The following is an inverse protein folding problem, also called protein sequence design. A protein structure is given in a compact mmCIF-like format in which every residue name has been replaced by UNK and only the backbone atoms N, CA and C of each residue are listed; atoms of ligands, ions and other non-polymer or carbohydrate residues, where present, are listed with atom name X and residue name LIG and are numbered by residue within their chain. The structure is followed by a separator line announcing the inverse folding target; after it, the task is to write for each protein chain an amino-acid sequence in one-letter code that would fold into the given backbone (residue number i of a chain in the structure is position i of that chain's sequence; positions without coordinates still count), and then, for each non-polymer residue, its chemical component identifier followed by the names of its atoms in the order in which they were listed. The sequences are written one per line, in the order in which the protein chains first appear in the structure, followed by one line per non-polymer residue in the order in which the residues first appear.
data_IF_997929534128
#
_entry.id   IF_997929534128
#
_cell.length_a   1.000
_cell.length_b   1.000
_cell.length_c   1.000
_cell.angle_alpha   90.00
_cell.angle_beta   90.00
_cell.angle_gamma   90.00
#
_symmetry.space_group_name_H-M   'P 1'
#
loop_
_entity.id
_entity.type
_entity.pdbx_description
1 polymer ?
#
# COMPACT_ATOMS: atom_id res chain seq x y z
N UNK A 1 45.62 -46.81 2.51
CA UNK A 1 46.08 -45.99 2.96
C UNK A 1 46.01 -44.66 3.83
N UNK A 2 46.51 -44.39 5.14
CA UNK A 2 46.25 -43.00 6.11
C UNK A 2 47.16 -41.79 5.11
N UNK A 3 46.91 -41.04 5.51
CA UNK A 3 47.46 -40.05 5.76
C UNK A 3 46.69 -38.93 6.23
N UNK A 4 47.06 -38.17 7.74
CA UNK A 4 47.04 -37.43 8.49
C UNK A 4 47.97 -36.38 8.12
N UNK A 5 46.97 -35.40 8.28
CA UNK A 5 48.37 -33.82 8.48
C UNK A 5 47.35 -32.91 9.66
N UNK A 6 48.43 -33.60 10.72
CA UNK A 6 48.26 -32.23 12.03
C UNK A 6 48.40 -30.52 11.32
N UNK A 7 48.01 -29.59 11.91
CA UNK A 7 48.65 -28.75 11.91
C UNK A 7 48.75 -27.55 12.69
N UNK A 8 49.58 -27.27 13.73
CA UNK A 8 49.92 -26.88 15.03
C UNK A 8 49.68 -25.84 14.71
N UNK A 9 48.52 -25.56 16.45
CA UNK A 9 48.43 -24.15 16.88
C UNK A 9 49.55 -23.50 17.45
N UNK A 10 50.49 -21.92 16.61
CA UNK A 10 51.23 -21.39 17.73
C UNK A 10 50.36 -20.02 18.47
N UNK A 11 50.57 -19.86 19.73
CA UNK A 11 50.45 -19.02 20.72
C UNK A 11 51.37 -18.15 20.13
N UNK A 12 50.67 -16.61 19.99
CA UNK A 12 51.25 -15.66 20.24
C UNK A 12 50.88 -14.52 21.13
N UNK A 13 51.43 -14.61 22.13
CA UNK A 13 50.96 -13.06 22.85
C UNK A 13 51.58 -12.23 22.36
N UNK A 14 50.25 -11.52 22.57
CA UNK A 14 50.91 -9.54 22.06
C UNK A 14 49.50 -8.71 23.68
N UNK A 15 50.76 -8.07 24.01
CA UNK A 15 50.93 -6.86 25.08
C UNK A 15 49.57 -6.22 24.80
N UNK A 16 48.51 -6.11 26.12
CA UNK A 16 47.61 -4.94 26.23
C UNK A 16 47.78 -3.97 26.30
N UNK A 17 47.58 -2.70 25.54
CA UNK A 17 48.16 -1.60 25.74
C UNK A 17 46.53 -1.00 25.81
N UNK A 18 46.64 -0.39 27.16
CA UNK A 18 45.50 0.54 27.66
C UNK A 18 45.61 1.69 27.38
N UNK A 19 44.43 2.21 25.82
CA UNK A 19 44.75 3.29 25.31
C UNK A 19 43.39 3.86 26.48
N UNK A 20 43.46 5.25 27.24
CA UNK A 20 42.42 5.77 27.28
C UNK A 20 41.67 6.40 26.24
N UNK A 21 40.79 5.94 25.78
CA UNK A 21 39.86 6.84 24.46
C UNK A 21 38.74 7.79 25.09
N UNK A 22 39.38 9.21 25.53
CA UNK A 22 38.13 9.97 25.49
C UNK A 22 37.15 10.20 24.90
N UNK A 23 35.99 9.77 25.34
CA UNK A 23 34.71 9.45 24.81
C UNK A 23 34.48 11.30 24.98
N UNK A 24 34.42 11.62 23.67
CA UNK A 24 33.85 12.92 23.30
C UNK A 24 32.23 12.30 23.19
N UNK A 25 31.13 12.84 24.10
CA UNK A 25 30.04 12.54 23.95
C UNK A 25 29.78 13.42 22.61
N UNK A 26 29.65 13.56 21.79
CA UNK A 26 28.50 14.21 20.71
C UNK A 26 26.89 14.36 21.30
N UNK A 27 26.76 15.68 21.42
CA UNK A 27 25.42 15.76 21.38
C UNK A 27 24.15 15.14 20.30
N UNK A 28 23.91 14.40 21.43
CA UNK A 28 22.58 13.08 20.53
C UNK A 28 21.62 14.78 19.67
N UNK A 29 21.78 14.27 18.27
CA UNK A 29 21.34 15.28 17.27
C UNK A 29 19.78 15.07 17.39
N UNK A 30 19.14 16.05 18.10
CA UNK A 30 17.39 16.13 18.43
C UNK A 30 16.86 15.87 17.35
N UNK A 31 15.94 14.66 17.25
CA UNK A 31 15.63 14.15 15.94
C UNK A 31 14.58 15.52 15.20
N UNK A 32 15.05 16.16 14.47
CA UNK A 32 13.71 17.02 14.03
C UNK A 32 12.29 16.95 13.95
N UNK A 33 12.03 17.49 14.54
CA UNK A 33 10.30 17.03 14.72
C UNK A 33 9.95 17.30 13.13
N UNK A 34 9.04 16.16 12.66
CA UNK A 34 8.38 16.26 11.80
C UNK A 34 6.93 16.04 11.77
N UNK A 35 6.10 16.31 10.83
CA UNK A 35 4.73 15.93 11.00
C UNK A 35 4.55 14.60 10.88
N UNK A 36 3.57 14.02 12.08
CA UNK A 36 3.18 12.71 11.92
C UNK A 36 3.81 11.94 13.19
N UNK A 37 5.15 12.55 13.48
CA UNK A 37 6.48 12.30 14.84
C UNK A 37 5.61 12.53 16.09
N UNK A 38 5.93 11.85 17.24
CA UNK A 38 5.51 12.18 18.35
C UNK A 38 5.93 13.00 18.97
N UNK A 39 5.32 13.92 19.93
CA UNK A 39 5.54 14.76 20.70
C UNK A 39 4.94 14.66 21.83
N UNK A 40 5.56 15.33 23.24
CA UNK A 40 5.03 14.98 24.22
C UNK A 40 4.57 16.28 25.32
N UNK A 41 3.78 17.43 24.46
CA UNK A 41 2.91 18.13 25.40
C UNK A 41 2.20 18.65 23.92
N UNK A 42 0.56 18.65 24.58
CA UNK A 42 -0.43 19.26 23.77
C UNK A 42 0.07 20.26 23.68
N UNK A 43 -0.39 20.96 22.22
CA UNK A 43 -0.42 22.76 22.39
C UNK A 43 0.93 23.12 21.99
N UNK A 44 1.84 22.66 22.30
CA UNK A 44 3.08 22.90 22.00
C UNK A 44 3.30 23.02 20.83
N UNK A 45 4.22 23.86 20.16
CA UNK A 45 4.81 24.10 18.42
C UNK A 45 6.12 23.86 18.72
N UNK A 46 6.67 23.67 17.31
CA UNK A 46 7.84 23.21 16.63
C UNK A 46 7.94 23.82 15.52
N UNK A 47 9.28 23.86 14.84
CA UNK A 47 9.53 24.24 13.35
C UNK A 47 9.96 23.18 13.02
N UNK A 48 9.63 22.77 11.40
CA UNK A 48 10.36 21.96 10.83
C UNK A 48 10.89 22.57 9.24
N UNK A 49 11.60 23.40 9.27
CA UNK A 49 11.99 23.76 8.34
C UNK A 49 10.96 25.27 8.18
N UNK A 50 10.67 25.67 6.99
CA UNK A 50 9.94 26.75 7.16
C UNK A 50 8.28 26.68 7.85
N UNK A 51 7.77 25.48 8.35
CA UNK A 51 6.74 24.60 8.55
C UNK A 51 6.97 25.17 9.78
N UNK A 52 5.32 25.70 10.33
CA UNK A 52 5.24 25.66 12.33
C UNK A 52 4.67 24.06 12.60
N UNK A 53 4.71 23.26 13.65
CA UNK A 53 3.84 22.26 14.06
C UNK A 53 3.35 22.46 15.31
N UNK A 54 2.44 22.13 15.57
CA UNK A 54 1.53 22.11 16.71
C UNK A 54 1.41 20.67 17.34
N UNK A 55 1.30 20.21 18.12
CA UNK A 55 1.72 18.72 19.11
C UNK A 55 0.09 18.73 19.28
N UNK A 56 -0.84 18.17 18.55
CA UNK A 56 -1.49 17.67 19.21
C UNK A 56 -2.15 16.25 19.08
N UNK A 57 -3.03 16.16 20.01
CA UNK A 57 -3.61 14.74 20.35
C UNK A 57 -4.20 13.78 19.29
N UNK A 58 -4.13 12.90 18.71
CA UNK A 58 -4.78 12.29 17.82
C UNK A 58 -5.10 10.54 18.35
N UNK A 59 -6.31 10.39 18.67
CA UNK A 59 -6.58 9.48 19.62
C UNK A 59 -5.90 9.18 20.85
N UNK A 60 -5.12 8.25 21.26
CA UNK A 60 -4.49 8.29 22.41
C UNK A 60 -2.76 8.58 22.32
N UNK A 61 -2.65 9.16 21.14
CA UNK A 61 -1.54 9.44 21.21
C UNK A 61 -1.12 10.95 21.24
N UNK A 62 0.25 12.03 20.70
CA UNK A 62 0.19 12.89 21.05
C UNK A 62 1.65 13.27 19.71
N UNK A 63 1.08 13.88 18.75
CA UNK A 63 1.81 14.08 17.36
C UNK A 63 1.92 15.44 16.80
N UNK A 64 2.88 15.87 16.28
CA UNK A 64 2.91 16.97 15.39
C UNK A 64 2.03 16.98 14.02
N UNK A 65 1.70 18.60 14.09
CA UNK A 65 0.55 18.22 12.97
C UNK A 65 0.50 19.69 12.73
N UNK A 66 0.72 19.72 11.38
CA UNK A 66 1.24 21.25 10.70
C UNK A 66 0.19 22.44 10.66
N UNK A 67 0.73 23.44 10.96
CA UNK A 67 -0.03 24.43 10.65
C UNK A 67 -0.24 25.19 9.69
N UNK A 68 -1.44 25.21 9.21
CA UNK A 68 -1.71 26.22 7.94
C UNK A 68 -0.99 27.45 7.84
N UNK A 69 -0.13 27.86 7.08
CA UNK A 69 0.16 29.28 6.79
C UNK A 69 -1.04 30.36 7.06
N UNK A 70 -1.20 30.93 7.78
CA UNK A 70 -2.08 32.49 7.49
C UNK A 70 -1.49 33.28 6.31
N UNK A 71 -1.44 32.30 5.04
CA UNK A 71 -1.31 33.20 3.43
C UNK A 71 -2.37 34.17 3.49
N UNK A 72 -1.82 35.53 3.07
CA UNK A 72 -2.47 36.49 2.39
C UNK A 72 -3.15 37.14 1.53
N UNK A 73 -4.41 37.05 1.00
CA UNK A 73 -4.69 36.94 -0.04
C UNK A 73 -4.34 36.94 -1.15
N UNK A 74 -4.67 36.30 -2.46
CA UNK A 74 -5.33 36.23 -3.65
C UNK A 74 -6.44 35.90 -4.03
N UNK A 75 -7.35 36.33 -4.19
CA UNK A 75 -9.03 36.06 -5.01
C UNK A 75 -8.88 35.53 -6.12
N UNK A 76 -8.63 33.92 -5.91
CA UNK A 76 -8.72 33.08 -7.39
C UNK A 76 -10.08 32.33 -6.50
N UNK A 77 -11.13 32.02 -6.90
CA UNK A 77 -12.34 31.07 -7.11
C UNK A 77 -11.78 29.72 -7.61
N UNK A 78 -11.11 29.72 -5.82
CA UNK A 78 -11.49 28.00 -5.88
C UNK A 78 -12.64 27.42 -5.75
N UNK A 79 -13.46 27.00 -6.82
CA UNK A 79 -14.40 25.80 -6.16
C UNK A 79 -14.18 25.35 -4.88
N UNK A 80 -14.85 25.41 -3.68
CA UNK A 80 -14.52 24.41 -2.50
C UNK A 80 -15.33 23.28 -2.38
N UNK A 81 -14.14 22.58 -3.07
CA UNK A 81 -14.54 21.08 -2.91
C UNK A 81 -15.34 20.57 -1.91
N UNK A 82 -15.97 19.88 -2.18
CA UNK A 82 -16.89 19.34 -1.11
C UNK A 82 -16.05 18.04 -0.52
N UNK A 83 -15.93 18.00 0.30
CA UNK A 83 -15.31 16.98 1.04
C UNK A 83 -16.21 15.69 1.09
N UNK A 84 -16.27 14.59 0.53
CA UNK A 84 -16.67 13.50 0.38
C UNK A 84 -16.77 13.18 1.98
N UNK A 85 -18.48 12.41 2.15
CA UNK A 85 -18.98 12.31 3.56
C UNK A 85 -19.27 10.95 3.39
N UNK A 86 -19.05 10.10 2.22
CA UNK A 86 -19.50 8.41 1.89
C UNK A 86 -19.04 8.43 0.87
N UNK A 87 -18.84 6.65 0.76
CA UNK A 87 -18.55 6.44 -0.96
C UNK A 87 -19.43 6.69 -2.05
N UNK A 88 -20.72 7.58 -1.71
CA UNK A 88 -21.53 8.01 -3.00
C UNK A 88 -21.11 9.27 -3.06
N UNK A 89 -20.05 9.93 -2.74
CA UNK A 89 -19.19 11.10 -2.93
C UNK A 89 -17.93 10.84 -3.90
N UNK A 90 -16.98 9.59 -3.95
CA UNK A 90 -16.28 8.94 -4.55
C UNK A 90 -16.63 9.06 -6.32
N UNK A 91 -16.08 9.52 -7.16
CA UNK A 91 -16.44 8.83 -8.73
C UNK A 91 -16.10 7.85 -9.33
N UNK A 92 -17.13 7.49 -10.14
CA UNK A 92 -16.77 6.00 -10.88
C UNK A 92 -16.16 6.34 -12.35
N UNK A 93 -14.67 6.75 -11.71
CA UNK A 93 -13.52 6.94 -13.04
C UNK A 93 -13.07 5.80 -13.30
N UNK A 94 -12.36 5.06 -12.68
CA UNK A 94 -11.44 3.44 -12.39
C UNK A 94 -11.68 3.20 -14.01
N UNK A 95 -10.46 3.11 -14.69
CA UNK A 95 -10.49 2.74 -16.66
C UNK A 95 -9.56 1.94 -16.66
N UNK A 96 -9.11 0.89 -15.41
CA UNK A 96 -7.92 -0.39 -15.18
C UNK A 96 -7.86 -0.62 -13.98
N UNK A 97 -6.84 -1.32 -13.71
CA UNK A 97 -6.67 -2.31 -12.11
C UNK A 97 -4.83 -1.66 -11.76
N UNK A 98 -4.34 -1.26 -12.63
CA UNK A 98 -2.74 -0.75 -12.25
C UNK A 98 -1.94 -1.27 -13.08
N UNK A 99 -2.53 -1.63 -13.91
CA UNK A 99 -1.15 -2.73 -14.97
C UNK A 99 -2.31 -2.78 -16.08
N UNK A 100 -1.91 -3.62 -17.06
CA UNK A 100 -2.21 -4.54 -18.23
C UNK A 100 -2.81 -6.09 -17.63
N UNK A 101 -4.09 -5.68 -17.76
CA UNK A 101 -4.57 -6.78 -16.92
C UNK A 101 -6.09 -7.62 -17.77
N UNK A 102 -5.82 -8.48 -18.46
CA UNK A 102 -7.20 -8.89 -19.66
C UNK A 102 -7.39 -10.09 -18.81
N UNK A 103 -8.45 -10.64 -19.77
CA UNK A 103 -8.81 -12.44 -19.55
C UNK A 103 -7.64 -13.19 -19.42
N UNK A 104 -7.74 -14.56 -18.48
CA UNK A 104 -6.91 -15.49 -18.68
C UNK A 104 -6.92 -15.98 -20.13
N UNK A 105 -5.50 -16.08 -20.44
CA UNK A 105 -5.38 -16.84 -21.39
C UNK A 105 -4.60 -18.62 -21.57
N UNK A 106 -5.15 -19.32 -21.24
CA UNK A 106 -4.43 -20.78 -21.35
C UNK A 106 -3.71 -21.35 -22.21
N UNK A 107 -3.50 -20.14 -23.23
CA UNK A 107 -1.88 -20.30 -24.49
C UNK A 107 -1.10 -19.86 -23.97
N UNK A 108 -0.92 -18.84 -22.98
CA UNK A 108 0.15 -18.14 -22.01
C UNK A 108 -0.15 -18.52 -20.64
N UNK A 109 -0.89 -19.03 -20.13
CA UNK A 109 -0.96 -18.82 -19.00
C UNK A 109 -0.84 -17.70 -18.29
N UNK A 110 -1.38 -16.52 -19.14
CA UNK A 110 -1.83 -14.94 -18.23
C UNK A 110 -2.40 -14.24 -18.53
N UNK A 111 -2.89 -13.77 -17.62
CA UNK A 111 -4.18 -12.71 -17.76
C UNK A 111 -3.53 -11.19 -17.75
N UNK A 112 -2.99 -11.18 -19.07
CA UNK A 112 -2.40 -9.52 -19.64
C UNK A 112 -1.10 -9.86 -18.83
N UNK A 113 -0.59 -9.18 -18.16
CA UNK A 113 0.70 -8.79 -17.57
C UNK A 113 0.97 -10.10 -16.21
N UNK A 114 -0.46 -10.55 -15.33
CA UNK A 114 -0.10 -11.59 -14.73
C UNK A 114 0.13 -12.57 -15.20
N UNK A 115 0.83 -13.30 -14.32
CA UNK A 115 1.24 -15.15 -14.65
C UNK A 115 0.59 -15.65 -13.22
N UNK A 116 -0.57 -16.60 -14.06
CA UNK A 116 -1.09 -17.45 -13.43
C UNK A 116 -0.38 -18.74 -13.51
N UNK A 117 -0.73 -19.61 -14.47
CA UNK A 117 0.00 -21.05 -15.27
C UNK A 117 1.72 -21.37 -14.66
N UNK A 118 1.56 -22.26 -14.03
CA UNK A 118 3.40 -22.75 -13.27
C UNK A 118 3.69 -21.91 -11.99
N UNK A 119 2.56 -20.72 -11.82
CA UNK A 119 2.99 -20.25 -10.11
C UNK A 119 3.03 -21.31 -8.92
N UNK A 120 4.24 -21.35 -8.34
CA UNK A 120 3.54 -22.18 -7.23
C UNK A 120 3.86 -21.46 -5.93
N UNK A 121 2.64 -21.25 -4.65
CA UNK A 121 2.73 -20.24 -3.85
C UNK A 121 3.84 -20.43 -2.65
N UNK A 122 4.08 -19.48 -2.00
CA UNK A 122 5.12 -19.54 -1.00
C UNK A 122 4.69 -20.93 -0.15
N UNK A 123 4.93 -21.76 0.44
CA UNK A 123 4.99 -22.22 1.73
C UNK A 123 5.42 -22.40 2.82
N UNK A 124 4.97 -22.68 3.65
CA UNK A 124 5.72 -22.13 5.23
C UNK A 124 5.46 -23.19 6.03
N UNK A 125 6.54 -23.59 7.19
CA UNK A 125 6.45 -24.30 7.92
C UNK A 125 6.50 -23.56 9.82
N UNK A 126 6.51 -24.08 10.35
CA UNK A 126 6.17 -23.91 11.68
C UNK A 126 4.61 -23.87 12.34
N UNK A 127 4.68 -23.11 13.42
CA UNK A 127 3.35 -22.79 14.46
C UNK A 127 2.75 -22.56 13.91
N UNK A 128 2.62 -20.64 12.93
CA UNK A 128 2.14 -20.59 11.86
C UNK A 128 2.07 -20.67 10.36
N UNK A 129 2.36 -22.14 10.61
CA UNK A 129 2.27 -22.77 9.07
C UNK A 129 0.85 -22.33 8.32
N UNK A 130 -0.19 -22.63 8.74
CA UNK A 130 -1.49 -22.69 9.16
C UNK A 130 -2.13 -21.36 8.23
N UNK A 131 -1.54 -20.44 9.21
CA UNK A 131 -2.32 -19.11 8.61
C UNK A 131 -1.67 -18.69 7.43
N UNK A 132 -0.07 -18.57 7.66
CA UNK A 132 0.91 -18.30 6.57
C UNK A 132 0.63 -18.58 4.77
N UNK A 133 0.46 -19.85 4.96
CA UNK A 133 -0.09 -21.12 4.09
C UNK A 133 -1.35 -20.24 2.97
N UNK A 134 -2.40 -20.33 4.18
CA UNK A 134 -3.71 -19.48 3.86
C UNK A 134 -3.37 -17.88 3.33
N UNK A 135 -2.69 -17.25 3.87
CA UNK A 135 -2.28 -15.96 3.12
C UNK A 135 -1.97 -16.15 1.78
N UNK A 136 -0.94 -16.55 1.94
CA UNK A 136 0.03 -16.47 0.96
C UNK A 136 -0.65 -17.59 -0.30
N UNK A 137 -1.55 -18.16 -0.66
CA UNK A 137 -2.31 -18.91 -1.38
C UNK A 137 -3.14 -17.91 -2.63
N UNK A 138 -3.16 -16.84 -1.85
CA UNK A 138 -3.96 -15.97 -2.63
C UNK A 138 -2.97 -15.14 -3.64
N UNK A 139 -2.83 -14.95 -5.36
CA UNK A 139 -2.31 -14.38 -6.10
C UNK A 139 -3.63 -13.32 -6.58
N UNK A 140 -4.47 -12.56 -6.35
CA UNK A 140 -5.52 -11.46 -5.75
C UNK A 140 -5.77 -11.93 -4.65
N UNK A 141 -5.35 -10.55 -3.47
CA UNK A 141 -5.87 -10.43 -2.29
C UNK A 141 -7.27 -9.37 -2.50
N UNK A 142 -8.46 -10.05 -2.09
CA UNK A 142 -9.81 -9.39 -2.45
C UNK A 142 -9.88 -8.10 -1.29
N UNK A 143 -10.35 -7.31 -1.47
CA UNK A 143 -10.61 -6.00 -0.93
C UNK A 143 -11.84 -6.88 1.03
N UNK A 144 -11.30 -6.62 1.65
CA UNK A 144 -12.45 -7.41 3.07
C UNK A 144 -11.60 -7.92 3.34
N UNK A 145 -10.86 -9.26 2.62
CA UNK A 145 -10.15 -10.22 2.89
C UNK A 145 -9.19 -10.07 4.28
N UNK A 146 -9.76 -11.05 5.16
CA UNK A 146 -9.43 -11.20 6.35
C UNK A 146 -7.61 -11.75 6.64
N UNK A 147 -6.75 -10.72 6.11
CA UNK A 147 -5.11 -11.39 6.52
C UNK A 147 -4.42 -11.34 7.27
N UNK A 148 -4.31 -12.27 8.21
CA UNK A 148 -3.40 -12.51 9.32
C UNK A 148 -4.08 -11.48 10.57
N UNK A 149 -5.10 -11.76 10.29
CA UNK A 149 -6.73 -10.88 11.46
C UNK A 149 -6.50 -9.48 11.23
N UNK A 150 -5.93 -8.56 10.29
CA UNK A 150 -6.43 -7.68 9.32
C UNK A 150 -7.42 -7.80 8.47
N UNK A 151 -8.18 -7.05 8.18
CA UNK A 151 -9.06 -6.81 7.11
C UNK A 151 -8.38 -6.25 6.09
N UNK A 152 -8.11 -6.29 4.52
CA UNK A 152 -7.64 -5.50 3.87
C UNK A 152 -8.18 -4.78 3.17
N UNK A 153 -7.50 -3.61 3.02
CA UNK A 153 -8.63 -2.55 2.84
C UNK A 153 -8.73 -1.92 0.99
N UNK A 154 -7.47 -2.76 0.87
CA UNK A 154 -6.60 -2.53 -0.64
C UNK A 154 -6.84 -3.80 -1.42
N UNK A 155 -7.00 -3.83 -2.81
CA UNK A 155 -6.23 -4.89 -3.58
C UNK A 155 -5.16 -5.06 -3.78
N UNK A 156 -4.57 -6.42 -3.24
CA UNK A 156 -2.82 -6.83 -3.62
C UNK A 156 -3.16 -7.64 -4.45
N UNK A 157 -2.09 -7.73 -5.80
CA UNK A 157 -1.84 -8.17 -7.30
C UNK A 157 -0.24 -8.67 -7.00
N UNK A 158 -0.16 -9.92 -7.28
CA UNK A 158 0.88 -10.54 -7.16
C UNK A 158 1.49 -10.55 -8.79
N UNK A 159 2.34 -9.86 -9.49
CA UNK A 159 2.55 -9.98 -10.76
C UNK A 159 4.14 -9.93 -10.82
N UNK A 160 4.61 -10.20 -12.01
CA UNK A 160 6.17 -10.99 -12.64
C UNK A 160 6.77 -9.31 -12.09
N UNK A 161 7.96 -9.47 -11.65
CA UNK A 161 8.86 -8.44 -11.29
C UNK A 161 9.02 -7.57 -12.49
N UNK A 162 9.26 -6.02 -12.48
CA UNK A 162 9.20 -5.38 -13.53
C UNK A 162 7.95 -5.68 -14.44
N UNK A 163 7.16 -6.02 -13.53
CA UNK A 163 6.09 -5.46 -14.38
C UNK A 163 5.70 -3.35 -14.31
N UNK A 164 4.75 -3.41 -14.94
CA UNK A 164 4.81 -1.53 -15.35
C UNK A 164 3.44 -1.61 -14.31
N UNK A 165 3.81 -0.98 -13.19
CA UNK A 165 2.47 -0.02 -12.85
C UNK A 165 1.97 1.23 -13.79
N UNK A 166 0.51 1.21 -13.93
CA UNK A 166 -0.18 2.04 -14.81
C UNK A 166 -1.24 3.02 -13.81
N UNK A 167 -1.35 4.74 -14.19
CA UNK A 167 -2.74 4.88 -13.33
C UNK A 167 -4.04 4.28 -13.48
N UNK A 168 -4.44 4.13 -12.83
CA UNK A 168 -5.82 3.74 -12.85
C UNK A 168 -7.24 4.80 -13.47
N UNK A 169 -6.84 6.14 -13.24
CA UNK A 169 -7.50 7.32 -13.59
C UNK A 169 -6.89 8.31 -14.39
N UNK A 170 -7.47 9.03 -14.53
CA UNK A 170 -6.75 10.83 -14.85
C UNK A 170 -6.67 11.27 -13.81
N UNK A 171 -5.65 11.86 -13.42
CA UNK A 171 -5.96 13.03 -12.74
C UNK A 171 -4.99 13.54 -12.19
N UNK A 172 -4.24 14.10 -11.18
CA UNK A 172 -3.01 14.95 -10.96
C UNK A 172 -2.36 14.03 -9.15
N UNK A 173 -1.12 13.64 -9.58
CA UNK A 173 -0.48 13.25 -8.40
C UNK A 173 -0.12 14.21 -7.27
N UNK A 174 -0.76 13.81 -6.10
CA UNK A 174 -0.95 14.50 -5.06
C UNK A 174 0.38 14.14 -4.26
N UNK A 175 0.78 12.99 -3.96
CA UNK A 175 2.02 12.59 -3.22
C UNK A 175 2.65 11.41 -3.87
N UNK A 176 3.42 11.24 -3.48
CA UNK A 176 4.70 10.20 -3.66
C UNK A 176 5.26 10.17 -2.48
N UNK A 177 4.96 9.73 -1.35
CA UNK A 177 5.62 8.93 -0.14
C UNK A 177 6.30 8.00 -0.09
N UNK A 178 7.81 7.62 0.34
CA UNK A 178 8.08 6.42 0.66
C UNK A 178 8.12 5.74 1.65
N UNK A 179 7.39 4.37 1.18
CA UNK A 179 7.02 3.73 2.30
C UNK A 179 8.10 3.08 2.93
N UNK A 180 7.73 1.92 4.64
CA UNK A 180 8.41 1.11 4.90
C UNK A 180 8.91 0.35 4.15
N UNK A 181 8.57 -0.35 3.20
CA UNK A 181 9.16 -1.38 2.76
C UNK A 181 10.01 -1.25 1.63
N UNK A 182 10.51 0.33 1.64
CA UNK A 182 11.76 1.17 0.96
C UNK A 182 11.15 0.91 -0.47
N UNK A 183 10.29 1.42 -0.66
CA UNK A 183 9.10 1.36 -2.32
C UNK A 183 8.65 2.54 -1.84
N UNK A 184 7.31 2.66 -3.26
CA UNK A 184 6.81 4.19 -2.99
C UNK A 184 5.18 3.82 -3.23
N UNK A 185 4.32 4.77 -2.36
CA UNK A 185 3.25 4.51 -3.32
C UNK A 185 2.89 5.56 -4.19
N UNK A 186 2.12 5.93 -4.89
CA UNK A 186 1.69 7.24 -5.87
C UNK A 186 -0.11 7.57 -5.81
N UNK A 187 -0.34 8.42 -5.14
CA UNK A 187 -1.67 9.01 -5.10
C UNK A 187 -2.20 9.89 -5.99
N UNK A 188 -3.41 9.76 -6.64
CA UNK A 188 -3.66 10.43 -8.17
C UNK A 188 -5.37 11.11 -7.60
N UNK A 189 -5.03 12.04 -7.51
CA UNK A 189 -6.55 13.20 -7.26
C UNK A 189 -7.17 12.91 -9.09
N UNK A 190 -8.51 12.92 -8.60
CA UNK A 190 -9.43 12.83 -10.17
C UNK A 190 -9.48 14.41 -10.17
N UNK A 191 -9.93 14.75 -11.60
CA UNK A 191 -9.74 16.03 -12.53
C UNK A 191 -10.91 16.81 -11.42
N UNK A 192 -11.25 17.79 -10.74
CA UNK A 192 -11.52 18.79 -10.16
C UNK A 192 -11.16 18.72 -8.45
N UNK A 193 -10.90 17.74 -7.76
CA UNK A 193 -10.49 17.16 -6.54
C UNK A 193 -9.11 17.78 -6.22
N UNK A 194 -9.31 18.22 -4.34
CA UNK A 194 -8.20 18.37 -4.14
C UNK A 194 -6.99 17.70 -4.07
N UNK A 195 -5.90 17.67 -3.72
CA UNK A 195 -4.53 16.60 -2.98
C UNK A 195 -5.32 16.92 -1.43
N UNK A 196 -4.35 16.02 -0.72
CA UNK A 196 -4.41 15.76 0.62
C UNK A 196 -4.80 17.44 1.77
N UNK A 197 -3.80 18.19 1.26
CA UNK A 197 -3.31 19.43 1.87
C UNK A 197 -4.44 20.56 2.36
N UNK A 198 -5.16 19.81 3.64
CA UNK A 198 -6.20 20.47 4.71
C UNK A 198 -7.90 20.97 4.09
N UNK A 199 -8.10 20.07 2.98
CA UNK A 199 -9.23 20.08 2.33
C UNK A 199 -10.13 18.53 2.59
N UNK A 200 -11.26 18.28 1.23
CA UNK A 200 -11.46 17.21 0.90
C UNK A 200 -10.69 16.11 0.37
N UNK A 201 -10.80 14.81 0.12
CA UNK A 201 -9.79 14.21 -1.16
C UNK A 201 -10.59 12.96 -1.54
N UNK A 202 -9.94 12.79 -2.42
CA UNK A 202 -10.63 10.99 -3.08
C UNK A 202 -9.22 10.84 -3.71
N UNK A 203 -8.25 9.94 -3.24
CA UNK A 203 -7.32 9.97 -4.25
C UNK A 203 -7.15 8.31 -4.49
N UNK A 204 -6.85 8.06 -5.50
CA UNK A 204 -6.43 6.63 -6.57
C UNK A 204 -5.22 6.38 -5.77
N UNK A 205 -5.02 5.03 -5.24
CA UNK A 205 -3.62 4.84 -4.44
C UNK A 205 -3.18 3.46 -5.49
N UNK A 206 -2.02 3.48 -5.59
CA UNK A 206 -1.19 2.61 -5.67
C UNK A 206 0.16 2.26 -5.37
N UNK A 207 0.22 1.12 -3.94
CA UNK A 207 0.96 1.39 -3.27
C UNK A 207 1.97 -0.03 -3.24
N UNK A 208 3.42 -0.10 -3.08
CA UNK A 208 4.98 -1.07 -3.28
C UNK A 208 5.09 -0.57 -4.81
N UNK A 209 5.85 0.38 -5.17
CA UNK A 209 6.15 1.30 -6.67
C UNK A 209 7.65 1.43 -6.36
N UNK A 210 8.41 0.45 -7.72
CA UNK A 210 9.41 0.76 -7.09
C UNK A 210 10.19 2.02 -8.36
N UNK A 211 11.11 2.73 -7.83
CA UNK A 211 11.18 3.67 -9.45
C UNK A 211 10.19 4.33 -10.24
N UNK A 212 9.55 5.36 -9.12
CA UNK A 212 8.13 6.16 -9.91
C UNK A 212 9.11 7.20 -10.57
N UNK A 213 8.15 7.36 -11.67
CA UNK A 213 8.47 7.82 -12.85
C UNK A 213 7.71 9.02 -13.48
N UNK A 214 6.80 9.43 -12.11
CA UNK A 214 5.97 10.91 -12.03
C UNK A 214 6.44 11.54 -10.70
N UNK A 215 6.23 12.93 -10.12
CA UNK A 215 6.05 13.69 -9.11
C UNK A 215 5.43 14.08 -9.06
N UNK A 216 4.51 14.86 -7.43
CA UNK A 216 3.84 15.66 -7.06
C UNK A 216 4.07 16.93 -8.13
N UNK A 217 2.21 16.95 -8.41
CA UNK A 217 2.00 17.88 -9.53
C UNK A 217 1.85 17.37 -10.93
N UNK A 218 2.15 16.36 -11.22
CA UNK A 218 2.24 16.16 -12.91
C UNK A 218 0.60 15.83 -12.99
N UNK A 219 0.25 15.68 -14.22
CA UNK A 219 -0.72 15.68 -14.91
C UNK A 219 -0.59 13.90 -15.50
N UNK A 220 -1.76 12.85 -15.13
CA UNK A 220 -1.40 11.78 -15.73
C UNK A 220 -2.62 11.14 -16.04
N UNK A 221 -2.48 10.47 -17.04
CA UNK A 221 -3.86 9.90 -18.11
C UNK A 221 -3.81 8.53 -17.66
N UNK A 222 -5.45 7.72 -17.20
CA UNK A 222 -5.39 6.26 -17.19
C UNK A 222 -4.53 5.41 -18.38
N UNK A 223 -3.79 4.65 -17.67
CA UNK A 223 -2.73 3.62 -18.32
C UNK A 223 -1.33 4.17 -18.24
N UNK A 224 -0.95 5.60 -17.80
CA UNK A 224 -0.01 5.96 -18.27
C UNK A 224 0.85 5.26 -17.11
N UNK A 225 2.40 5.16 -17.44
CA UNK A 225 3.00 4.46 -16.73
C UNK A 225 3.61 5.36 -15.35
N UNK A 226 3.56 4.90 -14.36
CA UNK A 226 4.12 5.44 -12.70
C UNK A 226 5.32 4.85 -12.30
N UNK A 227 5.96 4.10 -12.89
CA UNK A 227 6.99 2.61 -12.20
C UNK A 227 6.49 1.39 -12.47
N UNK A 228 7.33 0.40 -11.88
CA UNK A 228 7.62 -0.56 -11.87
C UNK A 228 7.06 -1.47 -10.42
N UNK A 229 6.42 -2.62 -10.60
CA UNK A 229 5.97 -3.57 -9.72
C UNK A 229 7.20 -3.40 -8.02
N UNK A 230 6.48 -3.82 -6.63
CA UNK A 230 7.20 -3.59 -5.53
C UNK A 230 7.57 -4.79 -5.65
N UNK A 231 8.93 -5.03 -4.93
CA UNK A 231 10.02 -6.09 -4.45
C UNK A 231 9.93 -6.07 -3.21
N UNK A 232 9.04 -5.77 -1.94
CA UNK A 232 9.59 -5.76 -0.78
C UNK A 232 8.72 -7.07 -0.33
N UNK A 233 7.88 -7.91 -0.63
CA UNK A 233 7.39 -9.53 0.16
C UNK A 233 8.58 -10.26 -0.48
N UNK A 234 9.24 -10.80 0.49
CA UNK A 234 10.43 -11.77 -0.15
C UNK A 234 10.20 -13.26 -0.13
N UNK A 235 8.91 -13.51 -0.14
CA UNK A 235 8.76 -14.50 -0.61
C UNK A 235 8.00 -14.90 -1.55
N UNK A 236 7.09 -13.84 -2.14
CA UNK A 236 6.90 -13.81 -3.67
C UNK A 236 7.80 -13.34 -4.31
N UNK A 237 8.72 -12.72 -3.85
CA UNK A 237 10.18 -12.03 -5.01
C UNK A 237 11.10 -13.39 -5.14
N UNK A 238 11.58 -14.38 -3.84
CA UNK A 238 11.68 -15.38 -4.44
C UNK A 238 11.08 -16.15 -4.99
N UNK A 239 9.68 -16.30 -5.78
CA UNK A 239 9.21 -16.68 -7.11
C UNK A 239 8.91 -15.95 -8.40
N UNK A 240 9.77 -14.78 -8.21
CA UNK A 240 9.80 -13.96 -9.02
C UNK A 240 8.24 -13.27 -9.72
N UNK A 241 7.96 -12.90 -8.38
CA UNK A 241 6.91 -11.69 -8.31
C UNK A 241 6.87 -10.77 -7.13
N UNK A 242 6.48 -9.83 -7.30
CA UNK A 242 6.70 -8.78 -7.18
C UNK A 242 4.51 -8.07 -6.55
N UNK A 243 4.47 -7.33 -5.35
CA UNK A 243 3.44 -6.82 -4.93
C UNK A 243 3.05 -5.39 -5.52
N UNK A 244 1.57 -5.43 -6.24
CA UNK A 244 0.77 -4.03 -6.47
C UNK A 244 -0.41 -4.31 -5.79
N UNK A 245 -0.44 -2.88 -4.81
CA UNK A 245 -1.33 -3.01 -3.82
C UNK A 245 -2.19 -1.70 -4.49
N UNK A 246 -3.58 -1.66 -4.89
CA UNK A 246 -4.61 -0.73 -5.49
C UNK A 246 -5.64 -0.56 -4.18
N UNK A 247 -6.08 0.40 -4.11
CA UNK A 247 -6.89 1.18 -3.46
C UNK A 247 -7.46 2.56 -3.67
N UNK A 248 -8.72 3.08 -3.14
CA UNK A 248 -8.96 4.51 -3.02
C UNK A 248 -9.49 4.93 -1.34
N UNK A 249 -8.99 5.91 -1.40
CA UNK A 249 -8.74 6.53 -0.08
C UNK A 249 -9.35 7.92 0.17
N UNK A 250 -10.39 8.40 0.83
CA UNK A 250 -10.68 9.38 1.08
C UNK A 250 -11.07 10.19 2.42
N UNK A 251 -10.47 11.25 2.54
CA UNK A 251 -11.48 12.27 3.86
C UNK A 251 -13.05 12.38 4.43
N UNK A 252 -12.60 11.98 5.25
CA UNK A 252 -14.22 12.37 5.84
C UNK A 252 -14.56 13.22 6.77
N UNK A 253 -15.72 13.96 6.94
CA UNK A 253 -15.77 14.99 7.76
C UNK A 253 -15.84 14.96 9.34
N UNK A 254 -14.83 15.69 9.56
CA UNK A 254 -14.48 15.48 11.58
C UNK A 254 -13.49 13.80 11.69
N UNK A 255 -12.96 13.40 10.56
CA UNK A 255 -11.94 12.36 10.99
C UNK A 255 -10.89 12.98 10.16
N UNK A 256 -9.68 12.54 11.23
CA UNK A 256 -8.15 12.69 10.22
C UNK A 256 -7.46 11.25 10.15
N UNK A 257 -8.38 10.63 10.26
CA UNK A 257 -7.85 8.94 9.55
C UNK A 257 -8.47 9.02 7.99
N UNK A 258 -7.76 8.61 6.77
CA UNK A 258 -7.88 8.08 5.90
C UNK A 258 -8.94 6.78 5.45
N UNK A 259 -9.92 7.08 4.95
CA UNK A 259 -10.84 5.77 4.74
C UNK A 259 -10.68 5.40 3.46
N UNK A 260 -10.84 3.81 3.30
CA UNK A 260 -10.87 3.01 2.18
C UNK A 260 -12.42 2.95 1.75
N UNK A 261 -12.37 2.43 0.89
CA UNK A 261 -13.77 1.92 0.23
C UNK A 261 -13.51 0.64 -0.68
N UNK A 262 -14.67 -0.30 -1.28
CA UNK A 262 -14.37 -1.18 -2.26
C UNK A 262 -14.04 -0.73 -3.71
N UNK A 263 -12.94 -0.54 -4.13
CA UNK A 263 -12.21 -0.05 -5.39
C UNK A 263 -13.32 -0.47 -6.48
N UNK A 264 -13.94 -1.82 -6.75
CA UNK A 264 -15.03 -2.10 -7.39
C UNK A 264 -16.28 -1.41 -7.78
N UNK A 265 -16.71 -0.82 -6.65
CA UNK A 265 -17.59 0.11 -6.70
C UNK A 265 -17.44 1.22 -7.35
N UNK A 266 -15.92 1.78 -8.29
CA UNK A 266 -15.82 3.00 -8.37
C UNK A 266 -14.86 2.81 -10.18
N UNK A 267 -15.58 1.50 -10.42
CA UNK A 267 -15.42 1.56 -11.96
C UNK A 267 -15.88 2.31 -12.93
N UNK A 268 -15.71 2.90 -13.78
CA UNK A 268 -16.08 3.42 -14.68
C UNK A 268 -17.20 2.65 -15.54
N UNK A 269 -18.47 2.95 -15.41
CA UNK A 269 -19.95 2.15 -15.98
C UNK A 269 -19.70 1.91 -17.64
N UNK A 270 -18.65 2.73 -18.14
CA UNK A 270 -18.35 1.80 -19.58
C UNK A 270 -17.60 0.69 -19.40
N UNK A 271 -17.11 0.38 -18.37
CA UNK A 271 -15.55 -0.67 -18.50
C UNK A 271 -16.51 -1.63 -17.38
N UNK A 272 -16.55 -1.20 -16.45
CA UNK A 272 -17.07 -1.66 -15.10
C UNK A 272 -17.18 -3.47 -15.31
N UNK A 273 -18.25 -4.12 -16.45
CA UNK A 273 -18.55 -5.21 -16.59
C UNK A 273 -17.49 -5.84 -17.06
N UNK A 274 -16.94 -5.66 -18.09
CA UNK A 274 -15.47 -5.92 -18.63
C UNK A 274 -14.68 -6.51 -17.85
N UNK A 275 -14.39 -5.44 -16.54
CA UNK A 275 -13.15 -4.98 -15.65
C UNK A 275 -13.65 -6.30 -14.55
N UNK A 276 -14.63 -6.54 -14.09
CA UNK A 276 -15.28 -7.35 -13.57
C UNK A 276 -15.48 -8.94 -13.62
N UNK A 277 -15.30 -8.87 -15.02
CA UNK A 277 -15.13 -10.39 -15.96
C UNK A 277 -13.75 -10.77 -16.04
N UNK A 278 -13.15 -10.21 -16.23
CA UNK A 278 -11.49 -9.89 -16.25
C UNK A 278 -11.20 -10.80 -14.90
N UNK A 279 -11.58 -9.86 -13.80
CA UNK A 279 -11.14 -10.14 -12.42
C UNK A 279 -11.47 -11.86 -11.88
N UNK A 280 -12.67 -11.94 -12.10
CA UNK A 280 -13.50 -13.35 -12.21
C UNK A 280 -12.53 -14.76 -12.96
N UNK A 281 -12.68 -14.15 -13.82
CA UNK A 281 -11.21 -14.85 -15.04
C UNK A 281 -10.36 -15.63 -14.46
N UNK A 282 -9.78 -14.36 -13.63
CA UNK A 282 -7.93 -14.81 -13.04
C UNK A 282 -8.10 -15.57 -11.56
N UNK A 283 -9.36 -15.09 -10.94
CA UNK A 283 -10.03 -16.07 -9.94
C UNK A 283 -10.09 -17.53 -9.92
N UNK A 284 -10.89 -17.75 -10.94
CA UNK A 284 -11.38 -19.52 -11.74
C UNK A 284 -10.12 -19.64 -12.51
N UNK A 285 -9.41 -19.12 -12.55
CA UNK A 285 -7.85 -19.54 -13.44
C UNK A 285 -7.26 -19.70 -12.11
N UNK A 286 -6.98 -19.02 -11.33
CA UNK A 286 -5.95 -19.37 -10.07
C UNK A 286 -6.42 -20.65 -9.60
N UNK A 287 -7.85 -20.79 -8.85
CA UNK A 287 -8.03 -21.80 -8.45
C UNK A 287 -7.88 -23.24 -9.24
N UNK A 288 -7.98 -22.89 -10.55
CA UNK A 288 -7.41 -24.33 -11.24
C UNK A 288 -6.56 -25.01 -11.12
N UNK A 289 -5.34 -23.88 -11.63
CA UNK A 289 -3.85 -23.93 -11.21
C UNK A 289 -3.77 -24.77 -10.12
N UNK A 290 -4.20 -24.04 -8.87
CA UNK A 290 -4.28 -24.69 -7.54
C UNK A 290 -5.14 -26.14 -7.09
N UNK A 291 -5.92 -26.48 -8.05
CA UNK A 291 -7.11 -27.58 -7.86
C UNK A 291 -7.63 -27.35 -6.61
N UNK A 292 -7.80 -26.06 -6.33
CA UNK A 292 -8.77 -25.78 -5.10
C UNK A 292 -9.99 -24.16 -5.37
N UNK A 293 -10.86 -24.76 -5.35
CA UNK A 293 -12.18 -23.81 -5.84
C UNK A 293 -12.60 -23.37 -4.77
N UNK A 294 -12.00 -23.11 -3.55
CA UNK A 294 -12.88 -22.76 -2.75
C UNK A 294 -11.74 -21.65 -1.99
N UNK A 295 -10.83 -21.05 -2.56
CA UNK A 295 -10.09 -19.76 -2.71
C UNK A 295 -10.58 -18.55 -2.56
N UNK A 296 -11.79 -18.36 -3.37
CA UNK A 296 -12.06 -17.27 -3.44
C UNK A 296 -13.96 -17.30 -3.28
N UNK A 297 -14.53 -17.53 -2.62
CA UNK A 297 -16.20 -17.11 -2.39
C UNK A 297 -16.99 -15.88 -2.94
N UNK A 298 -16.45 -16.10 -4.23
CA UNK A 298 -16.88 -14.85 -5.36
C UNK A 298 -18.94 -14.85 -5.00
N UNK A 299 -19.56 -15.87 -4.23
CA UNK A 299 -20.82 -15.66 -3.60
C UNK A 299 -21.02 -14.29 -2.68
N UNK A 300 -19.96 -14.63 -1.76
CA UNK A 300 -19.88 -13.46 -0.12
C UNK A 300 -19.86 -12.36 -1.02
N UNK A 301 -18.85 -12.05 -2.40
CA UNK A 301 -18.12 -11.18 -2.84
C UNK A 301 -19.76 -9.86 -3.60
N UNK A 302 -19.57 -8.46 -3.39
CA UNK A 302 -20.94 -7.46 -3.96
C UNK A 302 -20.19 -6.06 -3.95
N UNK A 303 -19.59 -5.62 -4.98
CA UNK A 303 -19.38 -6.62 -6.35
C UNK A 303 -18.16 -7.49 -5.91
N UNK A 304 -17.84 -8.17 -7.02
CA UNK A 304 -16.42 -9.26 -7.16
C UNK A 304 -15.14 -8.20 -6.83
N UNK A 305 -14.60 -8.98 -6.06
CA UNK A 305 -13.34 -8.49 -5.30
C UNK A 305 -13.41 -7.88 -4.18
N UNK A 306 -14.66 -7.60 -3.66
CA UNK A 306 -14.80 -6.95 -2.49
C UNK A 306 -16.07 -8.35 -1.95
N UNK A 307 -15.06 -8.47 -0.35
CA UNK A 307 -15.90 -9.22 0.33
C UNK A 307 -16.59 -7.67 1.29
N UNK A 308 -16.32 -6.84 1.33
CA UNK A 308 -17.45 -5.63 2.08
C UNK A 308 -17.36 -4.45 1.28
N UNK A 309 -18.26 -3.91 1.24
CA UNK A 309 -18.48 -2.58 0.87
C UNK A 309 -18.61 -1.84 2.12
N UNK A 310 -18.20 -2.04 3.32
CA UNK A 310 -18.15 -0.72 4.41
C UNK A 310 -16.79 -0.91 4.40
N UNK A 311 -16.67 1.11 4.39
CA UNK A 311 -16.08 1.85 4.43
C UNK A 311 -15.16 1.97 5.75
N UNK A 312 -13.53 1.68 5.63
CA UNK A 312 -12.63 0.95 6.52
C UNK A 312 -11.66 2.22 6.82
N UNK A 313 -11.15 2.19 8.07
CA UNK A 313 -10.15 2.79 8.05
C UNK A 313 -8.87 2.13 8.56
N UNK A 314 -7.34 1.91 8.16
CA UNK A 314 -6.09 1.52 8.85
C UNK A 314 -5.99 0.92 10.54
N UNK A 315 -7.14 1.80 11.09
CA UNK A 315 -6.97 1.45 12.41
C UNK A 315 -8.71 0.20 12.57
N UNK A 316 -9.37 0.16 11.62
CA UNK A 316 -10.16 -0.69 11.30
C UNK A 316 -9.77 -2.05 11.29
N UNK A 317 -8.64 -2.29 10.25
CA UNK A 317 -8.20 -3.17 10.29
C UNK A 317 -7.76 -4.12 11.03
N UNK A 318 -7.76 -4.09 12.49
CA UNK A 318 -8.01 -5.03 13.47
C UNK A 318 -9.49 -5.96 13.41
N UNK A 319 -8.68 -7.03 13.12
CA UNK A 319 -9.93 -8.38 13.06
C UNK A 319 -11.16 -8.15 14.64
N UNK A 320 -12.37 -7.90 14.05
CA UNK A 320 -13.75 -8.02 14.60
C UNK A 320 -13.80 -9.30 14.91
N UNK A 321 -13.03 -10.20 14.87
CA UNK A 321 -13.37 -11.79 15.15
C UNK A 321 -13.93 -12.19 16.39
N UNK A 322 -14.18 -11.29 17.03
CA UNK A 322 -14.91 -11.35 18.46
C UNK A 322 -16.53 -11.00 19.09
N UNK A 323 -17.42 -11.10 17.45
CA UNK A 323 -18.71 -11.14 17.42
C UNK A 323 -19.34 -11.94 16.49
N UNK A 324 -19.00 -13.53 16.88
CA UNK A 324 -20.12 -14.45 15.92
C UNK A 324 -19.86 -15.05 16.91
N UNK A 325 -21.52 -15.21 17.73
CA UNK A 325 -21.87 -16.15 18.65
C UNK A 325 -22.99 -16.84 18.00
#
# INVERSE_FOLDING_TARGET
MKNFYKMAVKHACTAIIVGSVLVTSAPLASAANSAGGKCTKAGATAKSGKTTLKCTKVGSKLVWVQQGSKGSGSSGSASSGTQPTSQRDIPAIIQNWGFNFTDYSAATGKAGDMLIKGVTPPTFSGPNAASDNAMYRLLIGPIGAVVQGMVEPQYGFYLPLGTSVTSMVNGTVCDVPKLYSNDYSVRVAPPGMACMQGGAYVLYEHEHILNPTVKVGDKVTAGQKLGIVGDYNPHWKAKGLGVLETGVFFSKKGSNAPWHACLSSFLDPTKKSAMLATLSSAFAAWETELGDNTLYDETKMSPVGCYTTAEMTDSNNKNTSNNGG
#
